data_IF_887047741809
#
_entry.id   IF_887047741809
#
_cell.length_a   1.000
_cell.length_b   1.000
_cell.length_c   1.000
_cell.angle_alpha   90.00
_cell.angle_beta   90.00
_cell.angle_gamma   90.00
#
_symmetry.space_group_name_H-M   'P 1'
#
loop_
_entity.id
_entity.type
_entity.pdbx_description
1 polymer ?
#
# COMPACT_ATOMS: atom_id res chain seq x y z
N UNK A 1 36.60 -11.13 -0.13
CA UNK A 1 35.72 -11.57 -1.34
C UNK A 1 34.27 -11.50 -0.58
N UNK A 2 33.55 -10.16 -1.06
CA UNK A 2 31.78 -9.69 0.42
C UNK A 2 31.05 -10.55 -0.03
N UNK A 3 30.82 -11.62 0.85
CA UNK A 3 29.57 -11.96 0.47
C UNK A 3 28.21 -11.26 1.17
N UNK A 4 27.82 -11.11 -0.18
CA UNK A 4 26.75 -9.91 0.22
C UNK A 4 25.56 -11.18 0.01
N UNK A 5 25.01 -11.31 1.27
CA UNK A 5 23.84 -11.75 1.30
C UNK A 5 22.63 -11.77 0.48
N UNK A 6 22.70 -12.82 -0.62
CA UNK A 6 21.54 -13.10 -1.53
C UNK A 6 20.64 -12.25 -1.04
N UNK A 7 19.88 -12.66 0.16
CA UNK A 7 18.52 -12.50 0.62
C UNK A 7 18.19 -11.09 0.63
N UNK A 8 19.59 -10.10 1.24
CA UNK A 8 19.01 -8.58 1.24
C UNK A 8 18.73 -7.96 -0.05
N UNK A 9 18.80 -8.47 -1.16
CA UNK A 9 18.82 -8.20 -2.54
C UNK A 9 17.60 -8.67 -2.88
N UNK A 10 16.80 -9.68 -2.81
CA UNK A 10 15.25 -10.59 -2.80
C UNK A 10 14.56 -9.73 -2.13
N UNK A 11 14.56 -8.94 -0.67
CA UNK A 11 13.54 -8.51 0.21
C UNK A 11 13.88 -6.59 -0.04
N UNK A 12 14.61 -6.38 -1.09
CA UNK A 12 14.89 -4.89 -1.45
C UNK A 12 13.99 -4.93 -2.90
N UNK A 13 14.06 -6.31 -3.18
CA UNK A 13 13.14 -6.58 -4.55
C UNK A 13 11.50 -6.04 -4.61
N UNK A 14 11.54 -7.05 -3.15
CA UNK A 14 10.17 -7.55 -3.11
C UNK A 14 9.26 -6.01 -2.32
N UNK A 15 10.33 -5.15 -1.46
CA UNK A 15 10.15 -3.51 -0.93
C UNK A 15 9.73 -2.57 -2.04
N UNK A 16 11.02 -2.60 -3.07
CA UNK A 16 10.70 -1.70 -4.17
C UNK A 16 9.26 -2.22 -5.12
N UNK A 17 9.22 -3.66 -5.26
CA UNK A 17 7.83 -4.03 -5.66
C UNK A 17 6.74 -3.51 -5.49
N UNK A 18 6.38 -3.56 -4.24
CA UNK A 18 5.55 -3.40 -3.26
C UNK A 18 4.80 -1.86 -2.86
N UNK A 19 6.47 -1.18 -3.15
CA UNK A 19 6.42 0.27 -3.16
C UNK A 19 5.38 0.87 -5.01
N UNK A 20 6.05 0.22 -6.10
CA UNK A 20 5.65 0.56 -6.98
C UNK A 20 4.25 0.39 -7.31
N UNK A 21 3.59 -0.96 -6.38
CA UNK A 21 2.12 -1.42 -6.50
C UNK A 21 0.93 -0.50 -5.59
N UNK A 22 1.66 0.27 -4.63
CA UNK A 22 0.98 1.09 -4.01
C UNK A 22 1.22 2.34 -4.33
N UNK A 23 1.91 3.13 -5.62
CA UNK A 23 1.79 4.44 -6.21
C UNK A 23 1.43 3.99 -7.33
N UNK A 24 1.21 2.52 -7.87
CA UNK A 24 0.15 2.68 -9.12
C UNK A 24 -1.14 2.23 -8.83
N UNK A 25 -1.55 1.90 -7.68
CA UNK A 25 -2.99 1.56 -7.02
C UNK A 25 -3.32 2.38 -6.34
N UNK A 26 -2.74 3.91 -5.83
CA UNK A 26 -3.25 5.17 -6.08
C UNK A 26 -3.34 6.30 -6.97
N UNK A 27 -2.58 5.75 -8.10
CA UNK A 27 -2.65 6.43 -9.32
C UNK A 27 -4.16 6.02 -9.93
N UNK A 28 -4.57 4.94 -9.86
CA UNK A 28 -5.66 3.68 -10.09
C UNK A 28 -7.07 5.13 -9.96
N UNK A 29 -6.90 4.92 -8.25
CA UNK A 29 -8.15 5.28 -7.84
C UNK A 29 -7.88 6.95 -7.65
N UNK A 30 -7.49 7.49 -7.39
CA UNK A 30 -6.94 9.20 -7.93
C UNK A 30 -7.59 9.51 -9.46
N UNK A 31 -6.86 8.81 -10.57
CA UNK A 31 -7.48 8.35 -11.95
C UNK A 31 -9.32 8.14 -12.13
N UNK A 32 -9.97 7.13 -11.48
CA UNK A 32 -11.01 7.00 -10.98
C UNK A 32 -12.07 7.99 -10.52
N UNK A 33 -11.54 8.96 -9.39
CA UNK A 33 -12.42 9.83 -8.39
C UNK A 33 -12.63 10.81 -9.72
N UNK A 34 -11.04 11.45 -10.48
CA UNK A 34 -10.98 12.64 -11.83
C UNK A 34 -12.06 11.91 -12.88
N UNK A 35 -12.04 10.70 -13.28
CA UNK A 35 -12.88 10.55 -14.06
C UNK A 35 -14.54 10.67 -13.91
N UNK A 36 -14.43 10.29 -12.92
CA UNK A 36 -15.95 10.20 -12.09
C UNK A 36 -16.38 11.91 -11.74
N UNK A 37 -15.50 12.71 -11.52
CA UNK A 37 -16.01 13.89 -11.53
C UNK A 37 -16.40 14.30 -12.63
N UNK A 38 -15.70 14.21 -14.02
CA UNK A 38 -15.63 14.71 -15.71
C UNK A 38 -16.82 13.83 -15.84
N UNK A 39 -16.97 12.66 -15.89
CA UNK A 39 -18.52 12.09 -16.09
C UNK A 39 -19.68 12.96 -15.75
N UNK A 40 -20.18 12.98 -14.59
CA UNK A 40 -20.91 13.44 -13.64
C UNK A 40 -21.56 15.04 -13.96
N UNK A 41 -20.15 15.76 -14.25
CA UNK A 41 -20.20 17.32 -14.91
C UNK A 41 -20.66 17.10 -16.30
N UNK A 42 -20.47 15.75 -16.36
CA UNK A 42 -21.32 16.03 -18.42
C UNK A 42 -22.61 15.79 -18.07
N UNK A 43 -23.32 14.75 -17.38
CA UNK A 43 -24.74 14.71 -17.54
C UNK A 43 -25.53 15.84 -16.74
N UNK A 44 -25.14 17.01 -16.48
CA UNK A 44 -25.85 18.38 -15.91
C UNK A 44 -25.73 18.85 -17.37
N UNK A 45 -25.33 18.76 -18.40
CA UNK A 45 -25.76 19.23 -19.94
C UNK A 45 -26.33 18.58 -21.25
N UNK A 46 -27.59 18.61 -21.04
CA UNK A 46 -29.01 17.95 -21.10
C UNK A 46 -28.41 17.76 -23.10
N UNK A 47 -27.88 16.72 -23.52
CA UNK A 47 -27.29 15.79 -25.04
C UNK A 47 -26.09 15.28 -24.91
N UNK A 48 -26.15 13.89 -25.58
CA UNK A 48 -25.20 13.16 -25.67
C UNK A 48 -24.49 12.51 -24.40
N UNK A 49 -24.53 11.60 -23.93
CA UNK A 49 -24.20 10.93 -22.87
C UNK A 49 -22.55 9.73 -23.75
N UNK A 50 -21.53 10.32 -23.31
CA UNK A 50 -20.14 9.62 -23.46
C UNK A 50 -20.26 9.04 -22.47
N UNK A 51 -20.41 7.36 -22.45
CA UNK A 51 -20.63 6.74 -20.99
C UNK A 51 -19.45 5.50 -21.00
N UNK A 52 -18.10 5.34 -21.02
CA UNK A 52 -17.33 4.50 -20.97
C UNK A 52 -17.72 3.27 -20.61
N UNK A 53 -17.23 2.42 -21.21
CA UNK A 53 -17.66 1.15 -20.26
C UNK A 53 -16.97 0.80 -18.76
N UNK A 54 -15.52 1.10 -19.03
CA UNK A 54 -14.80 0.77 -18.08
C UNK A 54 -14.99 1.89 -16.48
N UNK A 55 -15.99 3.16 -17.47
CA UNK A 55 -16.46 4.14 -15.95
C UNK A 55 -17.49 3.11 -15.42
N UNK A 56 -18.77 2.66 -16.01
CA UNK A 56 -19.93 2.24 -15.92
C UNK A 56 -19.73 0.72 -14.69
N UNK A 57 -18.84 -0.07 -14.71
CA UNK A 57 -17.81 -1.17 -14.09
C UNK A 57 -17.50 -0.59 -12.86
N UNK A 58 -16.83 0.55 -13.08
CA UNK A 58 -16.32 1.18 -11.73
C UNK A 58 -14.57 0.84 -11.95
N UNK A 59 -14.28 -0.32 -12.59
CA UNK A 59 -13.22 -1.02 -12.89
C UNK A 59 -11.89 -0.19 -12.20
N UNK A 60 -11.38 1.49 -12.52
CA UNK A 60 -10.38 1.89 -11.58
C UNK A 60 -10.54 1.93 -10.45
N UNK A 61 -11.88 1.65 -9.90
CA UNK A 61 -12.23 1.92 -7.91
C UNK A 61 -11.66 0.43 -7.79
N UNK A 62 -11.86 -0.68 -8.62
CA UNK A 62 -10.89 -2.37 -8.31
C UNK A 62 -9.67 -1.97 -8.10
N UNK A 63 -8.76 -1.05 -8.51
CA UNK A 63 -7.54 -1.06 -8.29
C UNK A 63 -6.81 -0.79 -6.62
N UNK A 64 -7.87 -0.74 -5.86
CA UNK A 64 -7.84 -1.12 -4.25
C UNK A 64 -6.90 -2.11 -4.60
N UNK A 65 -6.93 -3.01 -5.01
CA UNK A 65 -6.37 -4.56 -5.03
C UNK A 65 -4.78 -4.60 -5.14
N UNK A 66 -4.75 -3.28 -6.12
CA UNK A 66 -3.08 -2.96 -6.18
C UNK A 66 -2.68 -2.76 -5.33
N UNK A 67 -3.15 -1.63 -4.55
CA UNK A 67 -2.75 -1.41 -3.64
C UNK A 67 -2.73 -2.15 -2.12
N UNK A 68 -3.67 -2.76 -1.96
CA UNK A 68 -3.28 -4.14 -0.76
C UNK A 68 -2.39 -4.81 -1.27
N UNK A 69 -2.05 -4.91 -2.55
CA UNK A 69 -1.15 -6.50 -2.79
C UNK A 69 0.21 -6.01 -2.72
N UNK A 70 0.02 -4.26 -2.89
CA UNK A 70 1.79 -3.45 -2.27
C UNK A 70 1.90 -3.27 -1.23
N UNK A 71 0.77 -3.55 0.10
CA UNK A 71 1.17 -3.40 1.23
C UNK A 71 1.13 -4.82 1.55
N UNK A 72 1.00 -6.27 1.21
CA UNK A 72 1.04 -7.16 1.36
C UNK A 72 3.04 -7.68 0.83
N UNK A 73 3.07 -7.14 -0.27
CA UNK A 73 4.52 -7.41 -1.13
C UNK A 73 5.68 -6.64 0.19
N UNK A 74 5.17 -5.33 0.63
CA UNK A 74 6.30 -4.47 1.36
C UNK A 74 6.08 -5.00 2.73
N UNK A 75 4.96 -5.83 3.16
CA UNK A 75 4.70 -6.40 4.75
C UNK A 75 5.37 -7.81 4.55
N UNK A 76 6.08 -8.65 3.47
CA UNK A 76 6.60 -9.55 3.18
C UNK A 76 8.35 -9.43 3.36
N UNK A 77 8.51 -8.45 2.90
CA UNK A 77 9.89 -8.02 2.87
C UNK A 77 10.21 -7.27 4.68
N UNK A 78 9.61 -7.07 5.17
CA UNK A 78 9.47 -6.34 6.24
C UNK A 78 9.57 -8.13 7.74
N UNK A 79 8.64 -9.02 7.13
CA UNK A 79 8.19 -9.72 7.89
C UNK A 79 8.19 -11.06 7.58
N UNK A 80 9.57 -11.95 7.45
CA UNK A 80 9.93 -13.15 7.22
C UNK A 80 9.06 -14.33 7.35
N UNK A 81 7.57 -13.87 7.70
CA UNK A 81 6.83 -15.36 8.34
C UNK A 81 6.80 -15.76 7.03
N UNK A 82 6.44 -17.44 6.82
CA UNK A 82 5.96 -17.79 5.90
C UNK A 82 4.05 -17.92 5.57
N UNK A 83 3.59 -16.66 6.47
CA UNK A 83 2.30 -16.64 6.28
C UNK A 83 1.92 -15.39 5.52
N UNK A 84 3.11 -14.57 6.07
CA UNK A 84 3.18 -12.77 5.04
C UNK A 84 3.29 -13.28 3.37
N UNK A 85 4.31 -14.18 3.43
CA UNK A 85 4.89 -14.55 2.03
C UNK A 85 3.36 -15.22 1.67
N UNK A 86 2.78 -16.21 2.04
CA UNK A 86 1.54 -16.87 1.40
C UNK A 86 0.87 -15.80 0.89
N UNK A 87 0.20 -15.05 2.06
CA UNK A 87 -0.42 -14.27 1.68
C UNK A 87 -0.01 -12.61 0.44
N UNK A 88 1.39 -12.51 0.39
CA UNK A 88 1.75 -11.60 -0.63
C UNK A 88 1.48 -12.38 -2.09
N UNK A 89 1.75 -13.67 -1.93
CA UNK A 89 1.74 -14.32 -3.08
C UNK A 89 0.13 -14.42 -3.68
N UNK A 90 -0.42 -14.27 -2.84
CA UNK A 90 -2.12 -14.61 -3.08
C UNK A 90 -2.57 -13.33 -3.36
N UNK A 91 -2.00 -11.83 -2.96
CA UNK A 91 -2.65 -10.62 -3.46
C UNK A 91 -1.94 -10.42 -4.83
N UNK A 92 -0.56 -10.96 -4.59
CA UNK A 92 -0.13 -10.54 -6.17
C UNK A 92 -0.96 -11.23 -7.50
N UNK A 93 -1.63 -12.49 -6.73
CA UNK A 93 -2.39 -13.69 -7.99
C UNK A 93 -3.89 -12.75 -8.00
N UNK A 94 -4.31 -11.82 -7.03
CA UNK A 94 -5.49 -11.63 -7.22
C UNK A 94 -5.51 -10.02 -8.02
N UNK A 95 -4.34 -9.11 -7.78
CA UNK A 95 -3.81 -8.47 -8.36
C UNK A 95 -3.62 -8.35 -10.09
N UNK A 96 -2.59 -9.50 -10.56
CA UNK A 96 -2.68 -9.91 -11.89
C UNK A 96 -4.00 -10.11 -12.36
N UNK A 97 -5.01 -10.82 -12.16
CA UNK A 97 -6.35 -11.00 -12.49
C UNK A 97 -7.18 -9.34 -12.79
N UNK A 98 -7.37 -8.97 -11.62
CA UNK A 98 -7.88 -7.42 -12.03
C UNK A 98 -7.21 -6.63 -13.00
N UNK A 99 -5.87 -6.35 -12.78
CA UNK A 99 -5.00 -6.07 -14.28
C UNK A 99 -5.60 -6.36 -15.24
N UNK A 100 -5.65 -7.81 -15.40
CA UNK A 100 -6.49 -8.70 -16.75
C UNK A 100 -7.22 -8.01 -17.35
N UNK A 101 -8.23 -8.14 -16.32
CA UNK A 101 -9.70 -8.04 -16.52
C UNK A 101 -9.59 -6.48 -17.17
N UNK A 102 -9.30 -5.11 -16.20
CA UNK A 102 -8.55 -4.30 -16.55
C UNK A 102 -8.25 -3.97 -18.29
N UNK A 103 -7.46 -4.61 -18.44
CA UNK A 103 -6.80 -4.33 -19.71
C UNK A 103 -7.76 -4.28 -21.43
N UNK A 104 -8.49 -5.56 -20.58
CA UNK A 104 -9.52 -6.30 -21.50
C UNK A 104 -10.48 -5.20 -21.66
N UNK A 105 -11.11 -4.66 -20.78
CA UNK A 105 -12.08 -3.77 -20.88
C UNK A 105 -11.77 -2.37 -21.24
N UNK A 106 -10.52 -1.88 -21.22
CA UNK A 106 -9.94 -0.91 -21.85
C UNK A 106 -9.58 -1.14 -22.98
N UNK A 107 -9.03 -1.54 -23.93
CA UNK A 107 -9.09 -2.11 -25.06
C UNK A 107 -10.03 -1.91 -25.61
N UNK A 108 -11.51 -2.80 -25.08
CA UNK A 108 -12.75 -3.06 -25.78
C UNK A 108 -13.53 -1.74 -25.76
N UNK A 109 -13.28 -0.92 -24.41
CA UNK A 109 -13.56 0.64 -24.85
C UNK A 109 -12.75 1.43 -26.24
N UNK A 110 -11.82 1.53 -26.57
CA UNK A 110 -10.73 2.03 -26.87
C UNK A 110 -11.08 1.07 -28.31
N UNK A 111 -11.18 -0.17 -28.70
CA UNK A 111 -11.84 -0.90 -30.29
C UNK A 111 -13.18 -0.07 -30.53
N UNK A 112 -14.16 0.12 -29.30
CA UNK A 112 -15.33 0.91 -29.89
C UNK A 112 -15.52 1.58 -30.45
N UNK A 113 -15.99 1.96 -31.57
CA UNK A 113 -16.22 3.16 -32.12
C UNK A 113 -17.42 3.81 -31.87
N UNK A 114 -16.84 5.20 -30.92
CA UNK A 114 -18.32 6.15 -30.57
C UNK A 114 -18.80 7.25 -31.34
N UNK A 115 -19.69 6.96 -32.20
CA UNK A 115 -20.57 8.20 -32.72
C UNK A 115 -20.34 9.23 -31.61
N UNK A 116 -19.76 10.29 -31.88
CA UNK A 116 -20.00 11.50 -30.71
C UNK A 116 -20.37 12.67 -31.68
N UNK A 117 -21.11 12.88 -30.38
CA UNK A 117 -21.80 14.39 -30.93
C UNK A 117 -20.58 15.68 -30.39
N UNK A 118 -19.94 16.45 -31.60
CA UNK A 118 -19.07 17.55 -31.39
C UNK A 118 -18.95 18.38 -30.07
N UNK A 119 -20.17 18.58 -29.36
CA UNK A 119 -19.98 19.10 -28.24
C UNK A 119 -19.34 18.59 -27.11
N UNK A 120 -19.39 16.94 -27.03
CA UNK A 120 -18.53 16.21 -25.73
C UNK A 120 -17.37 15.78 -26.86
N UNK A 121 -16.96 15.86 -27.83
CA UNK A 121 -15.15 15.43 -28.07
C UNK A 121 -14.75 15.83 -27.36
N UNK A 122 -14.31 16.95 -26.57
CA UNK A 122 -13.35 17.69 -25.81
C UNK A 122 -12.96 16.46 -24.41
N UNK A 123 -14.44 16.35 -23.75
CA UNK A 123 -14.64 15.48 -22.91
C UNK A 123 -14.15 13.95 -23.17
N UNK A 124 -14.42 13.50 -24.39
CA UNK A 124 -13.84 12.19 -25.04
C UNK A 124 -12.97 11.91 -24.94
N UNK A 125 -12.20 13.01 -25.67
CA UNK A 125 -10.97 13.01 -25.97
C UNK A 125 -9.80 13.06 -24.69
N UNK A 126 -10.18 13.63 -23.56
CA UNK A 126 -9.83 13.70 -22.79
C UNK A 126 -9.92 12.16 -21.38
N UNK A 127 -11.10 11.63 -21.43
CA UNK A 127 -11.16 10.43 -21.28
C UNK A 127 -10.53 9.22 -21.81
N UNK A 128 -10.49 9.38 -23.18
CA UNK A 128 -9.50 8.31 -24.33
C UNK A 128 -8.02 8.32 -23.62
N UNK A 129 -7.51 10.02 -23.37
CA UNK A 129 -5.96 9.77 -22.69
C UNK A 129 -5.67 9.15 -21.20
N UNK A 130 -6.97 9.56 -20.78
CA UNK A 130 -7.01 8.99 -19.15
C UNK A 130 -6.80 7.59 -19.41
N UNK A 131 -7.70 6.93 -19.97
CA UNK A 131 -7.79 5.26 -20.33
C UNK A 131 -6.34 4.83 -20.50
N UNK A 132 -5.81 5.77 -21.91
CA UNK A 132 -4.45 5.19 -22.41
C UNK A 132 -3.61 4.99 -21.04
N UNK A 133 -3.31 6.47 -20.45
CA UNK A 133 -2.54 5.74 -19.15
C UNK A 133 -2.93 4.88 -18.56
N UNK A 134 -4.12 4.41 -17.84
CA UNK A 134 -4.72 3.40 -17.32
C UNK A 134 -4.45 2.08 -17.95
N UNK A 135 -4.39 2.24 -19.49
CA UNK A 135 -3.83 0.77 -19.39
C UNK A 135 -2.48 0.53 -19.42
N UNK A 136 -1.61 1.65 -19.72
CA UNK A 136 -0.15 1.67 -19.66
C UNK A 136 0.00 1.55 -18.28
N UNK A 137 -0.85 2.20 -17.31
CA UNK A 137 -0.07 1.36 -15.72
C UNK A 137 -0.83 0.25 -15.49
N UNK A 138 -2.22 -0.41 -15.54
CA UNK A 138 -2.61 -1.76 -15.61
C UNK A 138 -1.76 -2.71 -16.51
N UNK A 139 -1.03 -2.46 -17.50
CA UNK A 139 -0.02 -3.18 -18.17
C UNK A 139 1.00 -4.14 -17.68
N UNK A 140 1.64 -2.39 -16.88
CA UNK A 140 2.56 -2.48 -15.96
C UNK A 140 2.48 -3.32 -14.33
N UNK A 141 1.29 -3.17 -13.94
CA UNK A 141 0.84 -4.07 -12.57
C UNK A 141 0.81 -5.54 -13.38
N UNK A 142 0.27 -5.75 -14.13
CA UNK A 142 0.19 -7.24 -14.70
C UNK A 142 2.01 -7.85 -14.94
N UNK A 143 2.43 -6.80 -15.30
CA UNK A 143 3.97 -7.17 -15.63
C UNK A 143 4.57 -7.63 -14.18
N UNK A 144 4.28 -6.67 -13.46
CA UNK A 144 5.12 -6.92 -12.09
C UNK A 144 4.73 -7.80 -11.57
N UNK A 145 3.49 -7.99 -11.39
CA UNK A 145 2.75 -9.19 -10.55
C UNK A 145 3.10 -10.67 -11.08
N UNK A 146 3.02 -10.60 -13.03
CA UNK A 146 2.98 -11.95 -12.90
C UNK A 146 4.48 -12.44 -12.85
N UNK A 147 5.62 -11.44 -13.23
CA UNK A 147 7.29 -11.61 -12.48
C UNK A 147 7.56 -12.10 -11.44
N UNK A 148 6.69 -11.48 -10.22
CA UNK A 148 6.58 -11.61 -8.78
C UNK A 148 6.19 -13.30 -8.72
N UNK A 149 4.83 -13.18 -9.43
CA UNK A 149 4.44 -14.57 -8.95
C UNK A 149 5.52 -15.87 -10.34
N UNK A 150 5.61 -16.09 -11.17
CA UNK A 150 6.72 -16.52 -11.86
C UNK A 150 8.13 -16.53 -10.41
N UNK A 151 8.79 -15.77 -9.97
CA UNK A 151 9.86 -16.01 -9.44
C UNK A 151 9.56 -17.12 -8.24
N UNK A 152 8.39 -16.76 -7.17
CA UNK A 152 8.03 -17.47 -6.51
C UNK A 152 7.77 -18.59 -6.73
N UNK A 153 7.05 -19.16 -8.14
CA UNK A 153 6.94 -20.52 -8.50
C UNK A 153 7.87 -21.45 -8.56
N UNK A 154 8.94 -20.60 -9.36
CA UNK A 154 10.35 -21.56 -9.80
C UNK A 154 10.85 -21.57 -8.54
N UNK A 155 11.00 -21.02 -7.48
CA UNK A 155 11.78 -20.79 -6.39
C UNK A 155 11.33 -21.32 -5.28
N UNK A 156 9.86 -21.94 -5.13
CA UNK A 156 8.79 -22.12 -4.57
C UNK A 156 9.43 -23.65 -3.26
N UNK A 157 10.06 -24.52 -3.74
CA UNK A 157 10.68 -25.56 -2.97
C UNK A 157 11.93 -24.86 -2.06
N UNK A 158 13.02 -24.71 -3.07
CA UNK A 158 13.86 -23.86 -1.86
C UNK A 158 13.80 -22.32 -0.86
N UNK A 159 12.79 -21.84 -1.29
CA UNK A 159 12.39 -20.73 -0.30
C UNK A 159 11.30 -21.55 1.20
N UNK A 160 10.41 -22.92 0.48
CA UNK A 160 9.98 -23.44 1.64
C UNK A 160 10.93 -24.15 2.57
N UNK A 161 11.66 -25.37 2.12
CA UNK A 161 12.65 -25.66 2.98
C UNK A 161 13.53 -24.93 3.63
N UNK A 162 14.57 -24.06 3.49
CA UNK A 162 15.11 -22.86 4.04
C UNK A 162 14.63 -22.12 5.76
N UNK A 163 13.00 -22.81 5.18
CA UNK A 163 12.17 -22.33 7.15
C UNK A 163 12.36 -23.57 7.67
N UNK A 164 11.83 -24.78 7.29
CA UNK A 164 12.07 -25.60 8.04
C UNK A 164 13.39 -25.55 8.68
N UNK A 165 14.60 -25.86 7.79
CA UNK A 165 15.58 -25.82 9.00
C UNK A 165 16.31 -24.71 9.72
N UNK A 166 15.02 -23.51 10.08
CA UNK A 166 15.16 -22.89 11.30
C UNK A 166 14.03 -22.71 11.85
N UNK A 167 13.09 -23.67 11.39
CA UNK A 167 12.47 -24.06 13.31
C UNK A 167 12.47 -25.57 13.34
N UNK A 168 13.23 -26.39 13.13
CA UNK A 168 14.09 -27.57 13.48
C UNK A 168 15.27 -27.25 14.88
N UNK A 169 15.74 -26.24 14.64
CA UNK A 169 17.09 -25.78 15.81
C UNK A 169 16.16 -24.59 16.81
N UNK A 170 15.43 -25.40 17.60
CA UNK A 170 15.53 -25.12 19.17
C UNK A 170 16.16 -23.95 19.25
N UNK A 171 16.29 -22.81 20.57
CA UNK A 171 17.08 -22.04 20.82
C UNK A 171 18.61 -22.20 21.54
N UNK A 172 19.78 -21.92 20.36
CA UNK A 172 21.16 -21.73 20.88
C UNK A 172 20.79 -20.43 20.02
N UNK A 173 21.24 -19.08 21.07
CA UNK A 173 22.02 -17.95 21.49
C UNK A 173 23.32 -18.02 20.24
N UNK A 174 22.58 -17.02 19.16
CA UNK A 174 23.36 -16.07 18.59
C UNK A 174 22.77 -14.76 18.13
N UNK A 175 23.03 -13.85 18.85
CA UNK A 175 22.65 -12.29 18.30
C UNK A 175 22.22 -12.26 17.34
N UNK A 176 21.43 -11.47 17.28
CA UNK A 176 20.58 -10.92 15.95
C UNK A 176 20.50 -9.60 15.84
N UNK A 177 20.56 -8.40 15.51
CA UNK A 177 20.45 -7.04 16.11
C UNK A 177 18.89 -6.47 16.25
N UNK A 178 18.06 -7.41 15.69
CA UNK A 178 16.47 -7.04 15.85
C UNK A 178 16.22 -6.94 17.33
N UNK A 179 16.63 -7.71 18.03
CA UNK A 179 15.95 -7.86 19.44
C UNK A 179 16.58 -6.97 20.74
N UNK A 180 18.05 -6.40 19.19
CA UNK A 180 17.62 -4.34 20.31
C UNK A 180 17.04 -3.41 20.03
N UNK A 181 16.94 -3.79 18.73
CA UNK A 181 15.57 -2.61 17.89
C UNK A 181 14.71 -2.80 19.00
N UNK A 182 13.94 -3.91 19.44
CA UNK A 182 12.52 -4.06 19.63
C UNK A 182 12.81 -3.55 21.81
N UNK A 183 13.84 -4.07 22.01
CA UNK A 183 14.64 -3.88 23.73
C UNK A 183 13.95 -1.96 23.46
N UNK A 184 14.98 -1.78 22.62
CA UNK A 184 15.82 -0.12 22.65
C UNK A 184 14.21 0.50 22.49
N UNK A 185 13.14 0.30 21.50
CA UNK A 185 12.18 0.56 21.27
C UNK A 185 11.14 0.31 22.78
N UNK A 186 10.71 -0.67 23.66
CA UNK A 186 10.35 -0.54 24.55
C UNK A 186 11.24 0.11 25.83
N UNK A 187 12.17 0.42 25.70
CA UNK A 187 12.77 1.40 27.16
C UNK A 187 12.51 2.89 27.14
N UNK A 188 12.65 3.41 25.44
CA UNK A 188 11.96 4.60 25.08
C UNK A 188 10.57 4.54 25.28
N UNK A 189 9.76 3.83 24.80
CA UNK A 189 8.26 3.99 25.47
C UNK A 189 7.91 3.95 27.02
N UNK A 190 8.70 3.05 27.82
CA UNK A 190 8.69 2.62 29.41
C UNK A 190 9.48 4.07 29.86
N UNK A 191 10.40 4.91 29.65
CA UNK A 191 11.01 6.08 29.75
C UNK A 191 10.35 7.16 29.40
N UNK A 192 9.68 7.45 28.42
CA UNK A 192 8.69 8.36 28.01
C UNK A 192 7.09 8.68 29.36
N UNK A 193 6.65 7.02 29.54
CA UNK A 193 5.51 7.24 30.27
C UNK A 193 6.57 7.83 31.69
N UNK A 194 7.42 7.13 32.39
CA UNK A 194 8.02 7.97 33.55
C UNK A 194 8.16 9.23 33.73
N UNK A 195 8.62 9.47 32.21
CA UNK A 195 9.03 11.32 32.32
C UNK A 195 7.33 12.12 32.52
N UNK A 196 6.39 11.35 31.69
CA UNK A 196 5.43 12.31 31.85
C UNK A 196 4.43 12.01 33.43
N UNK A 197 4.79 10.84 33.84
CA UNK A 197 4.10 10.75 35.45
C UNK A 197 5.02 11.92 36.62
N UNK A 198 5.84 11.72 36.03
CA UNK A 198 6.84 12.79 37.21
C UNK A 198 6.71 14.48 37.21
N UNK A 199 6.13 14.25 35.65
CA UNK A 199 5.47 15.99 35.47
C UNK A 199 4.32 15.84 35.69
N UNK A 200 3.54 15.10 35.89
CA UNK A 200 1.85 15.50 36.35
C UNK A 200 1.82 15.16 37.85
N UNK A 201 3.40 14.36 38.79
CA UNK A 201 3.33 14.88 39.95
C UNK A 201 3.68 16.14 40.32
N UNK A 202 4.77 16.76 39.83
CA UNK A 202 5.69 18.30 40.35
C UNK A 202 3.97 19.41 39.85
N UNK A 203 3.68 18.57 38.55
CA UNK A 203 1.98 19.77 38.35
C UNK A 203 1.43 19.95 40.19
N UNK A 204 0.88 18.52 40.22
CA UNK A 204 0.28 18.58 41.55
C UNK A 204 0.79 19.15 42.54
N UNK A 205 2.11 19.61 42.76
CA UNK A 205 2.47 19.78 43.80
C UNK A 205 2.97 21.21 44.37
N UNK A 206 2.98 21.72 43.01
CA UNK A 206 3.26 23.46 42.33
C UNK A 206 1.92 23.71 42.38
N UNK A 207 0.43 23.32 42.11
CA UNK A 207 -0.69 23.70 42.34
C UNK A 207 -0.84 23.46 44.33
N UNK A 208 -0.58 22.49 45.07
CA UNK A 208 -1.16 22.48 46.35
C UNK A 208 -0.01 23.41 47.12
N UNK A 209 1.15 23.92 46.33
CA UNK A 209 1.95 25.04 47.41
C UNK A 209 1.53 26.16 47.24
N UNK A 210 0.88 26.26 46.05
CA UNK A 210 0.22 27.85 45.27
C UNK A 210 -0.75 28.10 45.54
N UNK A 211 -1.74 26.86 46.26
CA UNK A 211 -2.96 26.85 47.26
C UNK A 211 -2.73 27.66 48.24
N UNK A 212 -1.24 26.79 48.88
CA UNK A 212 -0.86 26.93 50.77
C UNK A 212 -0.32 28.94 50.68
N UNK A 213 0.44 29.13 49.84
CA UNK A 213 0.90 30.77 49.94
C UNK A 213 -0.55 31.54 49.58
N UNK A 214 -1.62 31.10 48.72
CA UNK A 214 -2.51 31.99 48.48
C UNK A 214 -3.57 32.19 50.12
N UNK A 215 -3.47 30.59 50.89
CA UNK A 215 -4.08 30.85 52.03
C UNK A 215 -3.67 31.68 53.31
N UNK A 216 -2.25 31.84 53.22
CA UNK A 216 -1.24 32.53 53.90
C UNK A 216 -1.30 34.35 53.92
N UNK A 217 -1.50 34.92 52.76
CA UNK A 217 -1.57 36.05 52.53
C UNK A 217 -3.13 36.50 52.57
N UNK A 218 -3.94 35.75 52.63
CA UNK A 218 -5.81 36.00 53.05
C UNK A 218 -5.53 36.07 54.58
N UNK A 219 -4.83 36.18 55.04
CA UNK A 219 -4.38 35.76 56.99
C UNK A 219 -3.81 37.17 57.43
N UNK A 220 -3.15 38.25 56.68
CA UNK A 220 -2.94 39.46 57.13
C UNK A 220 -3.61 40.43 56.85
#
# INVERSE_FOLDING_TARGET
MLHFPVESLSLLDSLVLGAVQIMMGSFHVLMWYFLFNLYNKQENRYFGLYSPITFKVHYPSWAFCFFMSGILSVNEAKNTSVQSRKLAFFGNVVSALVALLGIILIITELCMKSEMSYKNMSIAFVGKIVSGFLLLTSLLEFSLTFTYIYYIVCNWDSLMQKHMIHTDMGPDVQGTPCVEVEKEKKREEDGEWSMEKKVEEEKEQLEDNGKSKLKLEAAF
#
